data_IF_247574979586
#
_entry.id   IF_247574979586
#
_cell.length_a   1.000
_cell.length_b   1.000
_cell.length_c   1.000
_cell.angle_alpha   90.00
_cell.angle_beta   90.00
_cell.angle_gamma   90.00
#
_symmetry.space_group_name_H-M   'P 1'
#
loop_
_entity.id
_entity.type
_entity.pdbx_description
1 polymer ?
#
# COMPACT_ATOMS: atom_id res chain seq x y z
N UNK A 1 -8.50 -18.83 -5.72
CA UNK A 1 -9.82 -19.53 -5.24
C UNK A 1 -10.69 -18.10 -6.10
N UNK A 2 -11.87 -18.37 -6.51
CA UNK A 2 -13.38 -17.87 -7.26
C UNK A 2 -14.30 -17.40 -6.11
N UNK A 3 -14.99 -16.56 -6.37
CA UNK A 3 -15.84 -16.08 -5.13
C UNK A 3 -17.07 -16.78 -4.89
N UNK A 4 -17.45 -17.94 -5.87
CA UNK A 4 -18.55 -19.07 -5.28
C UNK A 4 -17.30 -19.84 -4.14
N UNK A 5 -16.21 -20.09 -4.47
CA UNK A 5 -15.32 -21.38 -3.52
C UNK A 5 -15.41 -20.51 -2.23
N UNK A 6 -15.12 -19.21 -2.22
CA UNK A 6 -15.02 -18.63 -0.99
C UNK A 6 -16.46 -18.06 -0.24
N UNK A 7 -17.54 -18.49 -0.77
CA UNK A 7 -18.71 -18.35 -0.17
C UNK A 7 -18.70 -19.32 0.64
N UNK A 8 -18.37 -20.82 -0.39
CA UNK A 8 -18.72 -21.82 0.47
C UNK A 8 -17.66 -22.28 1.66
N UNK A 9 -16.44 -21.78 1.37
CA UNK A 9 -15.58 -21.86 2.52
C UNK A 9 -16.14 -21.02 3.79
N UNK A 10 -16.78 -20.14 3.42
CA UNK A 10 -17.16 -18.94 4.67
C UNK A 10 -18.68 -19.29 5.00
N UNK A 11 -19.67 -20.43 4.31
CA UNK A 11 -20.84 -20.27 4.76
C UNK A 11 -21.34 -20.75 6.30
N UNK A 12 -20.93 -21.17 6.84
CA UNK A 12 -20.94 -20.85 8.53
C UNK A 12 -19.95 -20.68 9.12
N UNK A 13 -19.61 -20.08 9.13
CA UNK A 13 -18.20 -19.23 9.75
C UNK A 13 -18.57 -17.84 10.48
N UNK A 14 -18.30 -17.61 11.54
CA UNK A 14 -18.13 -16.22 11.94
C UNK A 14 -17.48 -14.98 11.53
N UNK A 15 -18.11 -14.28 11.14
CA UNK A 15 -17.59 -13.17 9.56
C UNK A 15 -17.06 -11.79 10.55
N UNK A 16 -16.14 -11.05 10.77
CA UNK A 16 -16.44 -10.07 11.28
C UNK A 16 -15.74 -9.00 9.81
N UNK A 17 -16.28 -8.01 9.73
CA UNK A 17 -16.02 -6.66 8.54
C UNK A 17 -14.58 -6.33 9.15
N UNK A 18 -13.49 -6.34 8.25
CA UNK A 18 -12.28 -6.39 8.17
C UNK A 18 -11.73 -5.02 7.88
N UNK A 19 -12.46 -4.68 6.03
CA UNK A 19 -12.58 -3.63 5.21
C UNK A 19 -13.80 -2.24 5.28
N UNK A 20 -13.86 -1.34 4.92
CA UNK A 20 -14.75 -0.42 4.83
C UNK A 20 -14.94 0.60 3.77
N UNK A 21 -15.48 0.58 2.57
CA UNK A 21 -14.97 0.96 1.88
C UNK A 21 -16.04 1.52 0.50
N UNK A 22 -15.81 1.86 -0.44
CA UNK A 22 -16.76 2.31 -1.78
C UNK A 22 -16.56 0.84 -2.48
N UNK A 23 -18.03 0.60 -3.31
CA UNK A 23 -17.81 -0.84 -4.01
C UNK A 23 -16.41 -0.79 -4.87
N UNK A 24 -15.74 -0.21 -5.48
CA UNK A 24 -14.74 -0.10 -6.26
C UNK A 24 -13.53 -0.50 -5.47
N UNK A 25 -13.08 -0.24 -4.35
CA UNK A 25 -12.15 -0.57 -3.36
C UNK A 25 -12.60 -1.96 -2.36
N UNK A 26 -13.76 -1.81 -2.28
CA UNK A 26 -14.09 -3.33 -1.58
C UNK A 26 -13.70 -4.31 -2.21
N UNK A 27 -14.16 -4.25 -3.72
CA UNK A 27 -13.68 -5.33 -5.09
C UNK A 27 -12.48 -5.47 -5.26
N UNK A 28 -11.74 -4.37 -5.59
CA UNK A 28 -10.38 -4.63 -5.74
C UNK A 28 -9.10 -5.83 -4.46
N UNK A 29 -9.68 -5.00 -3.38
CA UNK A 29 -9.30 -5.87 -1.98
C UNK A 29 -9.89 -7.19 -1.72
N UNK A 30 -11.07 -7.85 -2.01
CA UNK A 30 -11.77 -8.87 -2.59
C UNK A 30 -10.76 -9.88 -3.22
N UNK A 31 -10.58 -8.87 -4.82
CA UNK A 31 -10.38 -9.61 -5.79
C UNK A 31 -8.34 -9.92 -5.76
N UNK A 32 -7.94 -9.23 -4.53
CA UNK A 32 -6.98 -9.07 -4.01
C UNK A 32 -6.44 -10.48 -3.05
N UNK A 33 -7.62 -10.64 -2.25
CA UNK A 33 -7.90 -11.79 -1.06
C UNK A 33 -7.84 -13.09 -1.88
N UNK A 34 -8.83 -13.00 -2.87
CA UNK A 34 -9.19 -14.55 -3.84
C UNK A 34 -8.32 -14.97 -4.47
N UNK A 35 -7.11 -13.80 -4.98
CA UNK A 35 -6.12 -13.98 -5.85
C UNK A 35 -4.71 -14.69 -4.93
N UNK A 36 -5.28 -14.64 -3.74
CA UNK A 36 -3.92 -15.25 -2.59
C UNK A 36 -4.69 -15.71 -1.86
N UNK A 37 -5.88 -16.60 -2.30
CA UNK A 37 -6.02 -17.73 -1.85
C UNK A 37 -7.03 -17.74 -0.33
N UNK A 38 -7.21 -15.93 0.28
CA UNK A 38 -7.89 -15.81 1.18
C UNK A 38 -9.17 -15.72 1.13
N UNK A 39 -10.16 -16.23 1.42
CA UNK A 39 -11.74 -15.96 1.23
C UNK A 39 -12.18 -15.14 1.80
N UNK A 40 -12.77 -14.35 1.10
CA UNK A 40 -13.59 -13.03 1.81
C UNK A 40 -14.44 -12.72 0.95
N UNK A 41 -15.97 -12.33 1.19
CA UNK A 41 -16.86 -11.53 0.79
C UNK A 41 -17.05 -10.25 0.60
N UNK A 42 -17.34 -9.67 -0.28
CA UNK A 42 -17.87 -7.99 -0.64
C UNK A 42 -19.64 -8.42 0.39
N UNK A 43 -19.91 -7.59 1.12
CA UNK A 43 -21.35 -7.31 1.85
C UNK A 43 -21.66 -5.73 1.96
N UNK A 44 -23.03 -5.54 2.01
CA UNK A 44 -23.41 -4.75 2.91
C UNK A 44 -23.56 -4.17 4.17
N UNK A 45 -22.97 -3.73 4.93
CA UNK A 45 -22.95 -3.49 6.29
C UNK A 45 -24.77 -3.90 7.11
N UNK A 46 -24.58 -4.61 8.16
CA UNK A 46 -26.17 -5.20 8.29
C UNK A 46 -26.51 -3.76 8.78
N UNK A 47 -27.71 -3.51 8.36
CA UNK A 47 -28.47 -2.34 8.83
C UNK A 47 -28.94 -2.17 10.47
N UNK A 48 -28.53 -1.25 11.07
CA UNK A 48 -28.77 -0.81 12.75
C UNK A 48 -29.32 0.45 12.29
N UNK A 49 -29.26 0.93 10.82
CA UNK A 49 -29.48 2.15 10.46
C UNK A 49 -31.39 2.63 10.90
N UNK A 50 -31.33 3.09 11.58
CA UNK A 50 -32.70 3.52 11.95
C UNK A 50 -32.92 4.82 11.39
N UNK A 51 -31.94 5.33 10.63
CA UNK A 51 -31.72 6.52 10.32
C UNK A 51 -31.64 6.51 8.52
N UNK A 52 -32.07 7.16 7.62
CA UNK A 52 -32.45 7.07 6.37
C UNK A 52 -31.04 7.86 5.53
N UNK A 53 -30.16 7.30 5.44
CA UNK A 53 -28.97 7.76 5.41
C UNK A 53 -27.39 6.74 5.20
N UNK A 54 -27.66 5.71 5.33
CA UNK A 54 -26.42 4.65 5.27
C UNK A 54 -26.47 4.37 3.93
N UNK A 55 -25.14 5.20 3.92
CA UNK A 55 -24.24 5.15 2.74
C UNK A 55 -23.78 4.50 1.87
N UNK A 56 -23.07 4.59 0.79
CA UNK A 56 -23.03 3.23 -0.28
C UNK A 56 -21.64 2.62 -0.33
N UNK A 57 -21.33 2.49 1.23
CA UNK A 57 -20.18 1.67 2.00
C UNK A 57 -20.58 0.40 1.50
N UNK A 58 -19.71 -0.60 1.42
CA UNK A 58 -19.16 -2.04 1.47
C UNK A 58 -18.35 -2.71 2.64
N UNK A 59 -18.44 -3.73 3.19
CA UNK A 59 -17.31 -4.08 3.75
C UNK A 59 -17.52 -5.18 3.51
N UNK A 60 -15.89 -5.77 3.67
CA UNK A 60 -15.22 -6.79 3.44
C UNK A 60 -15.36 -7.63 4.53
N UNK A 61 -16.11 -8.77 4.43
CA UNK A 61 -16.17 -9.87 5.37
C UNK A 61 -15.18 -11.01 5.12
N UNK A 62 -14.91 -11.77 6.37
CA UNK A 62 -13.98 -12.39 6.35
C UNK A 62 -14.07 -13.28 7.52
N UNK A 63 -12.93 -14.65 7.90
CA UNK A 63 -13.18 -15.12 9.50
C UNK A 63 -11.92 -14.15 9.91
N UNK A 64 -12.34 -14.21 11.47
CA UNK A 64 -11.09 -13.31 12.26
C UNK A 64 -9.62 -14.08 12.30
N UNK A 65 -9.42 -15.59 11.48
CA UNK A 65 -8.61 -15.87 11.80
C UNK A 65 -7.65 -15.90 10.63
N UNK A 66 -8.18 -15.14 9.47
CA UNK A 66 -7.56 -15.00 8.45
C UNK A 66 -7.25 -13.23 8.28
N UNK A 67 -7.91 -12.34 9.03
CA UNK A 67 -7.38 -11.11 9.70
C UNK A 67 -5.48 -10.89 9.54
N UNK A 68 -4.95 -11.78 10.06
CA UNK A 68 -3.50 -11.42 9.49
C UNK A 68 -2.99 -11.57 8.32
N UNK A 69 -3.29 -12.46 7.84
CA UNK A 69 -3.13 -12.76 6.42
C UNK A 69 -3.04 -11.82 5.43
N UNK A 70 -4.60 -11.26 5.42
CA UNK A 70 -5.10 -9.65 5.07
C UNK A 70 -4.20 -8.64 5.20
N UNK A 71 -3.79 -8.46 6.61
CA UNK A 71 -2.90 -7.72 6.78
C UNK A 71 -1.42 -7.66 6.25
N UNK A 72 -0.91 -8.78 6.09
CA UNK A 72 0.53 -9.29 5.66
C UNK A 72 0.22 -8.99 3.53
N UNK A 73 -0.59 -8.97 3.29
CA UNK A 73 -1.05 -8.93 2.31
C UNK A 73 -0.71 -7.59 1.57
N UNK A 74 -1.81 -6.38 2.61
CA UNK A 74 -1.67 -5.39 2.27
C UNK A 74 -0.27 -4.33 3.00
N UNK A 75 0.06 -4.53 3.84
CA UNK A 75 1.88 -4.07 4.23
C UNK A 75 2.62 -4.75 2.92
N UNK A 76 2.44 -5.69 1.88
CA UNK A 76 3.51 -6.19 0.96
C UNK A 76 3.42 -5.42 -0.34
N UNK A 77 1.91 -4.99 -0.67
CA UNK A 77 1.44 -4.22 -1.70
C UNK A 77 2.03 -3.01 -1.05
N UNK A 78 2.00 -2.37 0.02
CA UNK A 78 2.36 -0.98 0.24
C UNK A 78 3.85 -1.05 0.18
N UNK A 79 4.55 -1.71 0.99
CA UNK A 79 5.88 -1.83 0.74
C UNK A 79 6.80 -1.99 -0.98
N UNK A 80 5.71 -3.07 -1.88
CA UNK A 80 6.68 -3.00 -3.34
C UNK A 80 5.89 -1.40 -3.82
N UNK A 81 4.98 -0.64 -3.64
CA UNK A 81 4.81 0.33 -4.07
C UNK A 81 5.67 1.75 -3.61
N UNK A 82 6.02 1.71 -1.89
CA UNK A 82 7.17 2.44 -1.76
C UNK A 82 8.07 2.56 -3.05
N UNK A 83 8.98 0.98 -2.72
CA UNK A 83 9.89 0.12 -3.56
C UNK A 83 10.16 1.49 -5.27
N UNK A 84 8.81 1.16 -5.59
CA UNK A 84 8.55 1.31 -6.86
C UNK A 84 8.81 2.80 -7.16
N UNK A 85 8.47 4.05 -6.29
CA UNK A 85 8.55 5.31 -5.70
C UNK A 85 9.46 6.12 -5.76
N UNK A 86 10.77 4.44 -4.78
CA UNK A 86 12.00 5.13 -4.79
C UNK A 86 12.12 5.44 -3.11
N UNK A 87 10.81 5.45 -2.33
CA UNK A 87 10.54 6.15 -0.88
C UNK A 87 10.41 4.80 0.25
N UNK A 88 10.61 3.74 -0.77
CA UNK A 88 10.85 2.13 0.27
C UNK A 88 12.35 2.49 1.59
N UNK A 89 13.38 3.03 0.95
CA UNK A 89 14.23 3.51 1.90
C UNK A 89 13.92 4.20 2.95
N UNK A 90 13.46 5.12 2.88
CA UNK A 90 12.95 6.91 3.43
C UNK A 90 11.78 6.40 4.46
N UNK A 91 11.71 5.41 4.81
CA UNK A 91 10.66 4.90 6.09
C UNK A 91 11.30 3.96 7.01
N UNK A 92 12.99 3.44 6.69
CA UNK A 92 13.31 2.40 7.93
C UNK A 92 14.32 3.83 8.26
N UNK A 93 14.16 3.64 9.59
CA UNK A 93 14.91 4.64 10.48
C UNK A 93 16.67 3.67 10.11
N UNK A 94 17.25 5.39 9.31
CA UNK A 94 18.83 4.88 9.27
C UNK A 94 18.94 3.80 7.75
N UNK A 95 17.77 4.13 7.10
CA UNK A 95 18.19 4.04 5.86
C UNK A 95 19.01 4.75 4.82
N UNK A 96 20.00 3.95 4.24
CA UNK A 96 21.28 4.72 3.71
C UNK A 96 20.47 5.77 2.91
N UNK A 97 20.25 7.15 3.20
CA UNK A 97 20.96 8.41 2.60
C UNK A 97 22.26 7.75 1.74
N UNK A 98 23.01 7.50 0.79
CA UNK A 98 23.86 6.99 0.41
C UNK A 98 24.68 8.50 0.74
N UNK A 99 25.28 8.58 2.03
CA UNK A 99 26.12 9.27 2.60
C UNK A 99 27.68 9.37 1.66
N UNK A 100 28.20 8.73 1.03
CA UNK A 100 29.30 8.62 0.56
C UNK A 100 29.29 9.09 -1.25
N UNK A 101 28.39 8.81 -1.79
CA UNK A 101 28.35 8.89 -3.46
C UNK A 101 28.43 10.81 -3.84
N UNK A 102 29.56 11.29 -3.80
CA UNK A 102 29.14 13.06 -3.96
C UNK A 102 28.34 13.07 -5.25
N UNK A 103 27.06 13.67 -4.88
CA UNK A 103 26.62 13.94 -5.86
C UNK A 103 26.84 14.71 -7.51
N UNK A 104 27.06 14.13 -8.42
CA UNK A 104 27.73 14.99 -9.62
C UNK A 104 26.93 16.33 -9.93
N UNK A 105 27.88 17.37 -10.36
CA UNK A 105 27.32 18.51 -10.66
C UNK A 105 26.20 18.49 -11.17
N UNK A 106 24.48 19.48 -10.96
CA UNK A 106 23.66 18.71 -12.16
C UNK A 106 23.31 19.83 -13.18
N UNK A 107 24.64 20.58 -13.53
CA UNK A 107 24.48 21.07 -14.96
C UNK A 107 25.46 20.66 -15.93
N UNK A 108 26.72 20.21 -15.64
CA UNK A 108 27.88 19.30 -16.36
C UNK A 108 27.95 17.67 -15.65
N UNK A 109 27.13 17.25 -15.10
CA UNK A 109 27.31 15.79 -14.42
C UNK A 109 28.70 15.21 -13.78
N UNK A 110 29.83 16.58 -13.77
CA UNK A 110 31.28 16.56 -12.81
C UNK A 110 30.72 16.12 -11.82
N UNK A 111 31.37 15.16 -10.97
CA UNK A 111 31.74 14.76 -9.91
C UNK A 111 32.81 15.29 -9.03
N UNK A 112 33.05 16.39 -8.60
CA UNK A 112 34.37 17.01 -8.76
C UNK A 112 33.94 18.24 -7.17
N UNK A 113 34.91 18.17 -6.20
CA UNK A 113 34.62 19.52 -5.09
C UNK A 113 34.42 20.77 -5.54
N UNK A 114 33.35 21.09 -4.67
CA UNK A 114 32.51 22.95 -4.87
C UNK A 114 34.54 23.49 -4.43
N UNK A 115 34.23 24.78 -5.29
CA UNK A 115 35.56 25.67 -5.68
C UNK A 115 34.69 27.16 -4.90
N UNK A 116 34.83 27.64 -3.30
CA UNK A 116 33.74 28.61 -2.91
C UNK A 116 32.23 27.92 -3.61
N UNK A 117 31.62 26.62 -3.29
CA UNK A 117 30.20 27.14 -3.74
C UNK A 117 29.80 26.55 -5.28
N UNK A 118 30.87 26.87 -5.81
CA UNK A 118 31.03 26.73 -7.39
C UNK A 118 31.38 25.38 -7.62
N UNK A 119 30.74 24.58 -9.02
CA UNK A 119 31.46 23.46 -9.89
C UNK A 119 32.57 24.05 -10.48
N UNK A 120 33.81 23.62 -9.87
CA UNK A 120 34.86 23.60 -10.35
C UNK A 120 35.28 23.06 -11.98
N UNK A 121 34.40 22.75 -12.50
CA UNK A 121 34.35 22.19 -14.32
C UNK A 121 33.63 22.98 -14.98
N UNK A 122 32.30 23.65 -14.84
CA UNK A 122 31.24 24.55 -15.22
C UNK A 122 31.09 25.81 -14.74
N UNK A 123 31.82 26.42 -13.57
CA UNK A 123 31.45 27.69 -12.57
C UNK A 123 29.53 27.29 -12.14
N UNK A 124 28.81 26.33 -12.02
CA UNK A 124 27.57 26.46 -11.79
C UNK A 124 27.55 26.85 -9.88
N UNK A 125 27.14 27.72 -9.53
CA UNK A 125 26.69 27.77 -8.04
C UNK A 125 26.06 26.99 -7.70
N UNK A 126 26.08 26.39 -6.65
CA UNK A 126 25.36 24.93 -5.61
C UNK A 126 25.43 25.59 -4.80
N UNK A 127 26.06 26.68 -3.73
CA UNK A 127 25.91 27.21 -2.47
C UNK A 127 24.90 28.41 -1.95
#
# INVERSE_FOLDING_TARGET
MTELEAVEALRDADLIPAVQGSLLEVRDVQRKCLKAGIPALAARPEDNCASKSCGTKLQLMMRKDDLPQLQQLMSREWAALLEREGTGAALMPGGPLGEDDELPCPACGTAAPLDNGACSDCGLHLG
#
